data_IF_814948310325
#
_entry.id   IF_814948310325
#
_cell.length_a   1.000
_cell.length_b   1.000
_cell.length_c   1.000
_cell.angle_alpha   90.00
_cell.angle_beta   90.00
_cell.angle_gamma   90.00
#
_symmetry.space_group_name_H-M   'P 1'
#
loop_
_entity.id
_entity.type
_entity.pdbx_description
1 polymer ?
#
# COMPACT_ATOMS: atom_id res chain seq x y z
N UNK A 1 -60.62 9.00 -27.34
CA UNK A 1 -59.72 8.11 -28.30
C UNK A 1 -58.59 7.82 -27.31
N UNK A 2 -58.04 6.86 -26.79
CA UNK A 2 -57.18 6.23 -26.67
C UNK A 2 -56.22 5.75 -27.43
N UNK A 3 -55.20 6.58 -28.01
CA UNK A 3 -53.97 5.83 -28.95
C UNK A 3 -53.09 4.40 -28.59
N UNK A 4 -53.57 3.50 -29.76
CA UNK A 4 -52.83 2.10 -29.27
C UNK A 4 -51.58 1.78 -28.66
N UNK A 5 -50.93 0.89 -28.39
CA UNK A 5 -49.36 0.77 -28.39
C UNK A 5 -48.81 0.26 -30.01
N UNK A 6 -48.03 0.51 -30.34
CA UNK A 6 -47.06 -0.39 -31.20
C UNK A 6 -46.39 -0.86 -30.82
N UNK A 7 -45.73 -2.21 -31.39
CA UNK A 7 -44.87 -3.30 -31.11
C UNK A 7 -43.31 -2.21 -30.86
N UNK A 8 -42.96 -2.98 -29.90
CA UNK A 8 -41.36 -2.34 -29.31
C UNK A 8 -40.67 -3.34 -30.53
N UNK A 9 -40.16 -3.00 -31.81
CA UNK A 9 -39.24 -3.67 -32.58
C UNK A 9 -38.69 -2.10 -33.47
N UNK A 10 -37.87 -1.59 -32.42
CA UNK A 10 -36.76 -0.59 -32.75
C UNK A 10 -36.11 -0.22 -31.42
N UNK A 11 -35.21 -0.76 -31.60
CA UNK A 11 -34.20 -0.15 -30.34
C UNK A 11 -32.70 -0.99 -30.65
N UNK A 12 -31.70 -0.78 -31.63
CA UNK A 12 -30.72 -0.88 -31.93
C UNK A 12 -29.97 -0.70 -31.36
N UNK A 13 -28.69 -0.88 -30.44
CA UNK A 13 -27.64 -0.28 -30.30
C UNK A 13 -27.09 -0.21 -28.86
N UNK A 14 -26.68 -0.88 -28.09
CA UNK A 14 -25.88 -1.23 -26.57
C UNK A 14 -24.85 -2.46 -27.20
N UNK A 15 -24.07 -2.76 -26.94
CA UNK A 15 -23.54 -4.02 -26.94
C UNK A 15 -23.10 -4.77 -25.92
N UNK A 16 -23.29 -6.07 -25.69
CA UNK A 16 -22.91 -6.90 -24.69
C UNK A 16 -22.66 -8.17 -25.47
N UNK A 17 -21.45 -8.68 -25.16
CA UNK A 17 -20.73 -9.89 -25.27
C UNK A 17 -22.14 -10.78 -25.11
N UNK A 18 -22.96 -11.17 -26.40
CA UNK A 18 -23.53 -13.06 -26.27
C UNK A 18 -22.48 -13.45 -26.89
N UNK A 19 -22.16 -14.51 -26.25
CA UNK A 19 -21.32 -15.62 -26.47
C UNK A 19 -22.46 -16.72 -27.12
N UNK A 20 -21.87 -16.86 -28.76
CA UNK A 20 -22.91 -17.41 -29.38
C UNK A 20 -22.39 -18.74 -28.82
N UNK A 21 -23.35 -19.22 -27.92
CA UNK A 21 -23.06 -20.48 -27.77
C UNK A 21 -24.41 -21.61 -27.49
N UNK A 22 -24.12 -22.30 -28.89
CA UNK A 22 -25.10 -23.44 -29.04
C UNK A 22 -26.71 -23.27 -29.36
N UNK A 23 -27.05 -22.35 -30.09
CA UNK A 23 -28.18 -23.15 -31.12
C UNK A 23 -27.11 -24.74 -31.18
N UNK A 24 -28.40 -25.52 -30.38
CA UNK A 24 -28.08 -26.67 -30.71
C UNK A 24 -28.31 -26.90 -32.36
N UNK A 25 -26.95 -27.16 -32.61
CA UNK A 25 -26.07 -27.11 -33.76
C UNK A 25 -27.16 -28.09 -34.29
N UNK A 26 -27.58 -27.70 -35.82
CA UNK A 26 -27.77 -29.65 -36.41
C UNK A 26 -27.17 -30.72 -36.48
N UNK A 27 -27.58 -31.49 -35.89
CA UNK A 27 -26.75 -33.17 -35.57
C UNK A 27 -25.75 -32.96 -36.51
N UNK A 28 -24.47 -32.71 -35.81
CA UNK A 28 -22.83 -32.37 -36.74
C UNK A 28 -22.77 -33.73 -36.72
N UNK A 29 -23.39 -35.14 -36.26
CA UNK A 29 -23.06 -35.74 -36.35
C UNK A 29 -24.29 -37.37 -36.58
N UNK A 30 -25.26 -36.78 -37.68
CA UNK A 30 -26.03 -37.73 -38.66
C UNK A 30 -25.66 -37.76 -39.60
N UNK A 31 -24.84 -39.57 -39.83
CA UNK A 31 -24.66 -39.53 -40.88
C UNK A 31 -25.88 -40.12 -41.73
N UNK A 32 -26.12 -40.18 -42.86
CA UNK A 32 -27.29 -40.79 -43.70
C UNK A 32 -26.96 -42.56 -43.74
N UNK A 33 -28.19 -43.00 -43.79
CA UNK A 33 -28.47 -44.77 -43.76
C UNK A 33 -27.54 -44.90 -45.52
N UNK A 34 -27.71 -44.82 -46.42
CA UNK A 34 -27.65 -44.93 -47.34
C UNK A 34 -26.16 -44.53 -47.81
N UNK A 35 -25.60 -43.47 -47.31
CA UNK A 35 -23.59 -43.41 -47.42
C UNK A 35 -23.15 -44.53 -46.02
N UNK A 36 -23.51 -44.84 -45.48
CA UNK A 36 -23.43 -45.89 -44.37
C UNK A 36 -23.35 -47.83 -45.39
N UNK A 37 -24.43 -47.91 -45.85
CA UNK A 37 -24.38 -48.84 -46.84
C UNK A 37 -23.64 -48.47 -47.92
N UNK A 38 -23.00 -48.07 -48.60
CA UNK A 38 -21.70 -47.77 -50.01
C UNK A 38 -20.93 -47.94 -49.34
N UNK A 39 -20.37 -47.21 -47.77
CA UNK A 39 -19.24 -47.35 -47.48
C UNK A 39 -18.84 -48.75 -46.88
N UNK A 40 -19.98 -49.64 -46.66
CA UNK A 40 -19.80 -50.79 -45.93
C UNK A 40 -19.95 -51.92 -47.34
N UNK A 41 -20.56 -51.69 -48.52
CA UNK A 41 -20.47 -52.49 -49.66
C UNK A 41 -18.59 -51.92 -50.31
N UNK A 42 -18.32 -50.84 -50.32
CA UNK A 42 -16.73 -50.55 -50.81
C UNK A 42 -16.34 -51.24 -50.02
N UNK A 43 -15.90 -51.29 -48.59
CA UNK A 43 -15.09 -51.59 -47.92
C UNK A 43 -15.03 -53.03 -47.96
N UNK A 44 -15.75 -53.98 -47.73
CA UNK A 44 -16.29 -55.53 -48.05
C UNK A 44 -15.76 -55.93 -49.64
N UNK A 45 -16.05 -55.23 -50.76
CA UNK A 45 -15.88 -55.40 -51.88
C UNK A 45 -14.34 -55.05 -51.65
N UNK A 46 -13.13 -53.87 -51.44
CA UNK A 46 -11.99 -53.50 -51.08
C UNK A 46 -11.01 -55.09 -50.52
N UNK A 47 -11.49 -55.54 -49.10
CA UNK A 47 -11.34 -56.37 -48.70
C UNK A 47 -11.23 -57.84 -49.47
N UNK A 48 -12.32 -57.99 -49.78
CA UNK A 48 -12.65 -58.80 -51.02
C UNK A 48 -11.14 -59.25 -52.16
N UNK A 49 -11.04 -57.84 -52.99
CA UNK A 49 -9.99 -57.96 -53.54
C UNK A 49 -8.88 -57.87 -53.34
N UNK A 50 -8.78 -57.45 -52.53
CA UNK A 50 -7.46 -57.69 -51.42
C UNK A 50 -6.89 -59.36 -51.07
N UNK A 51 -8.13 -59.74 -50.63
CA UNK A 51 -8.10 -60.87 -50.23
C UNK A 51 -8.08 -62.19 -51.51
N UNK A 52 -8.67 -61.72 -52.56
CA UNK A 52 -8.32 -62.58 -54.10
C UNK A 52 -7.03 -62.55 -54.41
N UNK A 53 -6.38 -61.07 -54.39
CA UNK A 53 -5.07 -61.51 -55.02
C UNK A 53 -4.15 -61.78 -53.99
N UNK A 54 -4.27 -62.08 -52.40
CA UNK A 54 -3.38 -63.13 -51.81
C UNK A 54 -3.50 -64.36 -51.67
N UNK A 55 -4.67 -64.97 -52.01
CA UNK A 55 -4.94 -66.25 -52.09
C UNK A 55 -4.34 -67.07 -52.99
N UNK A 56 -3.64 -67.06 -54.04
CA UNK A 56 -3.08 -67.25 -54.70
C UNK A 56 -1.61 -68.06 -54.40
N UNK A 57 -0.97 -66.72 -53.79
CA UNK A 57 0.58 -67.25 -52.82
C UNK A 57 0.77 -67.68 -51.40
N UNK A 58 -0.47 -68.65 -50.90
CA UNK A 58 -0.44 -68.74 -50.05
C UNK A 58 -0.54 -70.64 -49.91
N UNK A 59 -0.50 -71.09 -49.17
CA UNK A 59 -0.52 -72.75 -48.65
C UNK A 59 -2.35 -73.17 -48.77
N UNK A 60 -2.14 -74.11 -49.35
CA UNK A 60 -3.92 -74.53 -49.03
C UNK A 60 -4.32 -74.13 -47.60
N UNK A 61 -4.16 -74.94 -46.70
CA UNK A 61 -4.75 -74.68 -44.97
C UNK A 61 -4.92 -73.34 -44.82
N UNK A 62 -3.66 -72.44 -45.11
CA UNK A 62 -3.78 -71.01 -44.61
C UNK A 62 -4.92 -70.19 -45.59
N UNK A 63 -5.03 -70.52 -46.79
CA UNK A 63 -5.91 -70.08 -47.68
C UNK A 63 -7.32 -70.07 -46.94
N UNK A 64 -7.61 -71.80 -46.69
CA UNK A 64 -9.03 -71.59 -46.29
C UNK A 64 -9.75 -71.14 -44.97
N UNK A 65 -8.38 -70.59 -43.70
CA UNK A 65 -7.90 -70.08 -42.76
C UNK A 65 -8.59 -68.57 -42.97
N UNK A 66 -7.54 -67.92 -43.97
CA UNK A 66 -8.12 -66.93 -44.38
C UNK A 66 -9.34 -66.06 -45.02
N UNK A 67 -9.92 -67.36 -46.07
CA UNK A 67 -11.44 -67.10 -46.36
C UNK A 67 -12.36 -67.43 -45.34
N UNK A 68 -12.27 -68.47 -44.03
CA UNK A 68 -13.24 -68.25 -43.32
C UNK A 68 -13.20 -66.96 -42.40
N UNK A 69 -11.86 -66.89 -42.24
CA UNK A 69 -12.19 -65.12 -41.78
C UNK A 69 -12.50 -63.98 -41.92
N UNK A 70 -12.50 -64.17 -43.47
CA UNK A 70 -12.97 -63.21 -43.52
C UNK A 70 -14.65 -63.15 -44.01
N UNK A 71 -15.35 -64.31 -44.16
CA UNK A 71 -16.84 -64.34 -44.32
C UNK A 71 -17.39 -64.39 -42.72
N UNK A 72 -16.64 -64.93 -42.11
CA UNK A 72 -16.76 -64.32 -40.47
C UNK A 72 -17.07 -63.14 -40.10
N UNK A 73 -15.86 -62.40 -40.46
CA UNK A 73 -15.77 -61.03 -40.25
C UNK A 73 -17.03 -59.94 -40.81
N UNK A 74 -16.96 -60.56 -42.41
CA UNK A 74 -18.35 -59.88 -43.16
C UNK A 74 -19.49 -60.19 -42.74
N UNK A 75 -20.01 -61.37 -42.37
CA UNK A 75 -21.21 -61.93 -41.51
C UNK A 75 -21.71 -60.81 -40.34
N UNK A 76 -20.66 -60.87 -39.27
CA UNK A 76 -20.69 -59.58 -38.35
C UNK A 76 -21.17 -58.22 -38.60
N UNK A 77 -19.94 -57.81 -39.37
CA UNK A 77 -20.55 -56.73 -40.17
C UNK A 77 -22.07 -56.60 -40.37
N UNK A 78 -22.42 -57.15 -41.61
CA UNK A 78 -23.48 -57.37 -42.21
C UNK A 78 -24.66 -57.71 -40.99
N UNK A 79 -24.39 -58.30 -39.88
CA UNK A 79 -25.23 -58.72 -38.79
C UNK A 79 -25.69 -57.05 -38.00
N UNK A 80 -24.70 -56.73 -37.96
CA UNK A 80 -24.60 -55.33 -36.91
C UNK A 80 -25.33 -54.46 -38.05
N UNK A 81 -24.77 -53.94 -39.23
CA UNK A 81 -26.01 -53.14 -39.97
C UNK A 81 -27.18 -53.68 -40.13
N UNK A 82 -27.98 -54.88 -40.44
CA UNK A 82 -29.30 -55.43 -39.98
C UNK A 82 -29.39 -55.02 -39.00
N UNK A 83 -28.64 -54.92 -37.89
CA UNK A 83 -29.80 -54.46 -36.65
C UNK A 83 -29.73 -52.98 -36.89
N UNK A 84 -28.99 -52.39 -37.32
CA UNK A 84 -28.76 -50.49 -37.39
C UNK A 84 -30.39 -50.52 -38.43
N UNK A 85 -30.61 -51.32 -39.44
CA UNK A 85 -31.86 -50.97 -40.39
C UNK A 85 -32.93 -51.32 -39.93
N UNK A 86 -33.08 -52.04 -38.76
CA UNK A 86 -33.87 -52.74 -38.11
C UNK A 86 -34.91 -51.48 -37.15
N UNK A 87 -33.83 -50.74 -36.58
CA UNK A 87 -33.66 -49.83 -35.60
C UNK A 87 -34.25 -48.53 -36.55
N UNK A 88 -33.54 -48.42 -37.89
CA UNK A 88 -34.04 -46.84 -38.52
C UNK A 88 -35.53 -46.77 -38.94
N UNK A 89 -36.48 -47.91 -39.11
CA UNK A 89 -38.08 -48.04 -39.11
C UNK A 89 -38.75 -47.56 -37.92
N UNK A 90 -38.10 -46.53 -36.71
CA UNK A 90 -38.30 -46.01 -35.45
C UNK A 90 -37.30 -44.71 -35.86
N UNK A 91 -36.87 -44.54 -36.22
CA UNK A 91 -36.12 -43.10 -36.35
C UNK A 91 -37.20 -42.06 -36.60
N UNK A 92 -37.85 -42.29 -37.02
CA UNK A 92 -39.50 -40.81 -37.21
C UNK A 92 -39.65 -40.59 -35.65
N UNK A 93 -39.89 -41.41 -34.93
CA UNK A 93 -40.31 -41.16 -33.47
C UNK A 93 -38.83 -40.83 -32.67
N UNK A 94 -37.57 -41.77 -33.05
CA UNK A 94 -36.61 -40.71 -32.00
C UNK A 94 -36.50 -39.84 -32.48
N UNK A 95 -36.44 -39.15 -33.96
CA UNK A 95 -36.37 -37.75 -34.22
C UNK A 95 -37.41 -36.24 -33.56
N UNK A 96 -38.81 -36.62 -33.81
CA UNK A 96 -39.51 -35.76 -33.00
C UNK A 96 -39.21 -36.26 -31.42
N UNK A 97 -39.13 -37.29 -30.60
CA UNK A 97 -38.73 -36.84 -29.25
C UNK A 97 -37.36 -35.86 -29.04
N UNK A 98 -36.29 -36.59 -30.27
CA UNK A 98 -34.90 -35.17 -29.77
C UNK A 98 -35.57 -33.88 -30.27
N UNK A 99 -36.26 -33.37 -31.53
CA UNK A 99 -36.72 -32.59 -31.23
C UNK A 99 -37.63 -31.74 -30.05
N UNK A 100 -38.41 -32.30 -29.46
CA UNK A 100 -38.81 -31.83 -28.48
C UNK A 100 -37.77 -31.49 -27.17
N UNK A 101 -37.21 -32.76 -27.34
CA UNK A 101 -36.40 -32.39 -26.11
C UNK A 101 -35.57 -31.27 -26.40
N UNK A 102 -35.15 -31.14 -27.30
CA UNK A 102 -34.09 -29.67 -27.92
C UNK A 102 -35.15 -28.38 -27.72
N UNK A 103 -36.35 -28.81 -27.67
CA UNK A 103 -37.12 -27.25 -27.59
C UNK A 103 -37.37 -27.41 -26.09
N UNK A 104 -37.45 -28.15 -25.17
CA UNK A 104 -37.69 -28.38 -23.89
C UNK A 104 -36.53 -27.50 -23.40
N UNK A 105 -35.33 -28.42 -23.70
CA UNK A 105 -33.57 -27.48 -23.10
C UNK A 105 -33.75 -25.92 -23.79
N UNK A 106 -34.28 -25.56 -24.84
CA UNK A 106 -34.46 -24.52 -25.20
C UNK A 106 -34.92 -23.31 -23.83
N UNK A 107 -36.34 -23.47 -23.71
CA UNK A 107 -37.26 -23.24 -22.83
C UNK A 107 -36.78 -23.24 -21.35
N UNK A 108 -35.68 -24.50 -21.07
CA UNK A 108 -35.15 -24.29 -19.59
C UNK A 108 -34.14 -23.11 -19.99
N UNK A 109 -33.07 -23.19 -20.82
CA UNK A 109 -32.19 -22.02 -20.96
C UNK A 109 -32.76 -20.88 -20.66
N UNK A 110 -33.83 -20.27 -21.74
CA UNK A 110 -34.48 -19.43 -21.27
C UNK A 110 -35.07 -18.88 -19.79
N UNK A 111 -35.59 -19.67 -19.31
CA UNK A 111 -35.81 -19.26 -17.90
C UNK A 111 -35.14 -19.12 -17.02
N UNK A 112 -33.46 -19.85 -16.86
CA UNK A 112 -32.70 -19.00 -16.39
C UNK A 112 -31.76 -17.94 -16.66
N UNK A 113 -31.51 -17.62 -18.15
CA UNK A 113 -31.30 -16.57 -18.71
C UNK A 113 -32.06 -15.05 -18.30
N UNK A 114 -33.32 -15.70 -18.03
CA UNK A 114 -34.85 -14.21 -17.66
C UNK A 114 -34.22 -14.31 -15.71
N UNK A 115 -34.42 -15.11 -15.38
CA UNK A 115 -34.14 -14.96 -14.34
C UNK A 115 -32.37 -14.25 -13.59
N UNK A 116 -31.56 -14.60 -14.49
CA UNK A 116 -30.37 -14.27 -14.12
C UNK A 116 -30.00 -12.47 -14.60
N UNK A 117 -31.00 -12.12 -15.68
CA UNK A 117 -31.33 -10.85 -16.29
C UNK A 117 -31.99 -10.33 -14.89
N UNK A 118 -32.79 -10.46 -13.89
CA UNK A 118 -33.97 -10.14 -13.27
C UNK A 118 -32.99 -9.77 -12.16
N UNK A 119 -32.19 -10.71 -11.96
CA UNK A 119 -31.39 -10.28 -10.53
C UNK A 119 -30.10 -9.76 -10.94
N UNK A 120 -29.89 -9.87 -12.05
CA UNK A 120 -28.83 -8.44 -12.78
C UNK A 120 -29.34 -7.02 -12.54
N UNK A 121 -30.79 -6.90 -13.35
CA UNK A 121 -31.46 -5.62 -13.04
C UNK A 121 -31.79 -4.80 -11.77
N UNK A 122 -32.19 -6.29 -10.68
CA UNK A 122 -32.88 -5.37 -9.31
C UNK A 122 -31.32 -5.18 -8.52
N UNK A 123 -30.11 -5.58 -8.79
CA UNK A 123 -28.60 -5.44 -7.72
C UNK A 123 -28.11 -4.79 -8.79
N UNK A 124 -28.06 -4.15 -9.93
CA UNK A 124 -26.51 -3.43 -10.47
C UNK A 124 -27.79 -2.48 -11.09
N UNK A 125 -28.65 -2.23 -11.80
CA UNK A 125 -29.35 -1.09 -12.66
C UNK A 125 -30.10 -0.27 -11.85
N UNK A 126 -30.95 -0.94 -11.02
CA UNK A 126 -31.72 -0.35 -10.19
C UNK A 126 -31.62 0.10 -8.85
N UNK A 127 -30.31 -0.25 -8.42
CA UNK A 127 -29.29 0.58 -7.57
C UNK A 127 -28.79 1.21 -7.78
N UNK A 128 -28.02 1.49 -8.72
CA UNK A 128 -27.68 2.70 -9.21
C UNK A 128 -28.32 3.84 -10.17
N UNK A 129 -29.63 3.49 -10.50
CA UNK A 129 -31.07 4.24 -10.72
C UNK A 129 -31.31 5.34 -9.20
N UNK A 130 -31.06 4.66 -8.20
CA UNK A 130 -31.75 5.20 -7.04
C UNK A 130 -30.69 6.06 -6.63
N UNK A 131 -31.18 7.40 -6.49
CA UNK A 131 -30.31 8.69 -5.75
C UNK A 131 -30.03 7.99 -4.33
N UNK A 132 -28.25 8.29 -3.79
CA UNK A 132 -28.17 8.22 -2.91
C UNK A 132 -28.80 9.17 -1.72
N UNK A 133 -28.77 8.61 -0.55
CA UNK A 133 -29.39 9.75 0.74
C UNK A 133 -27.85 10.81 0.76
N UNK A 134 -28.78 12.32 0.87
CA UNK A 134 -28.24 13.27 1.09
C UNK A 134 -27.81 13.52 2.42
N UNK A 135 -26.57 13.40 2.55
CA UNK A 135 -26.26 14.01 4.33
C UNK A 135 -26.46 15.36 4.43
N UNK A 136 -27.83 16.13 4.50
CA UNK A 136 -27.79 17.08 4.90
C UNK A 136 -27.37 17.74 6.01
N UNK A 137 -26.98 17.39 7.22
CA UNK A 137 -26.37 17.82 8.68
C UNK A 137 -24.92 18.32 8.05
N UNK A 138 -24.77 17.50 7.18
CA UNK A 138 -22.99 18.13 6.90
C UNK A 138 -23.14 18.89 5.65
N UNK A 139 -23.75 19.23 4.94
CA UNK A 139 -24.19 20.07 3.80
C UNK A 139 -24.35 21.50 4.72
N UNK A 140 -25.02 21.49 5.64
CA UNK A 140 -25.44 22.54 6.04
C UNK A 140 -24.27 22.89 7.28
N UNK A 141 -23.59 21.82 7.76
CA UNK A 141 -22.17 22.37 8.21
C UNK A 141 -21.20 23.39 7.13
N UNK A 142 -21.09 22.76 6.18
CA UNK A 142 -20.31 23.34 5.80
C UNK A 142 -20.89 24.68 4.69
N UNK A 143 -22.01 24.71 4.75
CA UNK A 143 -22.25 25.88 3.85
C UNK A 143 -23.02 27.19 5.15
N UNK A 144 -22.68 26.59 6.35
CA UNK A 144 -23.09 27.77 7.53
C UNK A 144 -21.78 28.03 7.87
N UNK A 145 -20.46 27.28 8.16
CA UNK A 145 -19.08 27.10 8.91
C UNK A 145 -18.08 27.46 8.00
N UNK A 146 -18.53 27.34 6.38
CA UNK A 146 -17.45 27.18 5.50
C UNK A 146 -16.27 26.02 5.13
N UNK A 147 -16.36 24.98 6.88
CA UNK A 147 -15.92 24.02 6.26
C UNK A 147 -16.27 22.63 7.52
N UNK A 148 -15.88 21.93 7.48
CA UNK A 148 -15.99 20.06 7.60
C UNK A 148 -14.97 19.81 8.79
N UNK A 149 -15.98 19.90 10.18
CA UNK A 149 -15.38 19.41 11.03
C UNK A 149 -14.99 18.12 11.76
N UNK A 150 -15.87 17.02 10.95
CA UNK A 150 -15.75 15.67 10.67
C UNK A 150 -14.38 15.29 9.83
N UNK A 151 -13.96 15.75 8.99
CA UNK A 151 -12.66 15.41 8.57
C UNK A 151 -11.47 14.88 9.48
N UNK A 152 -10.66 13.47 9.36
CA UNK A 152 -9.68 13.28 10.45
C UNK A 152 -8.51 14.15 9.97
N UNK A 153 -7.93 14.18 11.01
CA UNK A 153 -6.93 15.44 11.93
C UNK A 153 -5.78 14.86 10.81
N UNK A 154 -5.46 13.88 10.72
CA UNK A 154 -4.13 12.82 9.80
C UNK A 154 -4.34 13.74 8.33
N UNK A 155 -5.55 13.92 7.59
CA UNK A 155 -5.63 14.83 6.45
C UNK A 155 -4.95 16.31 6.62
N UNK A 156 -5.57 16.82 7.66
CA UNK A 156 -5.20 18.52 8.36
C UNK A 156 -3.24 18.43 8.56
N UNK A 157 -2.83 17.63 8.96
CA UNK A 157 -1.82 17.48 9.68
C UNK A 157 -0.59 17.58 8.30
N UNK A 158 -1.14 16.76 7.22
CA UNK A 158 -0.51 16.44 6.08
C UNK A 158 -0.36 17.61 5.06
N UNK A 159 -1.40 17.90 4.85
CA UNK A 159 -1.76 19.11 3.64
C UNK A 159 -1.68 20.81 4.18
N UNK A 160 -2.11 20.81 5.35
CA UNK A 160 -2.17 22.13 5.70
C UNK A 160 -1.37 22.50 6.74
N UNK A 161 0.25 23.55 6.24
CA UNK A 161 0.89 24.12 7.64
C UNK A 161 0.42 24.75 8.80
N UNK A 162 1.53 24.03 9.82
CA UNK A 162 0.91 24.61 11.40
C UNK A 162 0.94 26.25 11.55
N UNK A 163 -0.14 26.24 11.80
CA UNK A 163 -0.82 27.84 11.82
C UNK A 163 0.74 28.73 12.54
N UNK A 164 1.38 29.39 12.27
CA UNK A 164 1.94 30.53 12.68
C UNK A 164 1.80 30.91 13.91
N UNK A 165 2.88 30.43 15.33
CA UNK A 165 2.56 31.33 16.39
C UNK A 165 2.23 32.30 16.59
N UNK A 166 1.53 32.83 16.99
CA UNK A 166 1.10 34.28 17.61
C UNK A 166 1.85 35.21 18.18
N UNK A 167 2.33 36.12 18.43
CA UNK A 167 3.53 37.01 19.26
C UNK A 167 2.39 37.49 20.51
N UNK A 168 1.53 37.01 20.40
CA UNK A 168 1.05 37.17 22.10
C UNK A 168 1.31 35.22 22.67
N UNK A 169 1.61 34.61 22.08
CA UNK A 169 1.22 32.89 22.29
C UNK A 169 3.20 33.11 23.09
N UNK A 170 3.78 33.59 22.14
CA UNK A 170 5.54 33.81 21.87
C UNK A 170 5.31 34.54 23.26
N UNK A 171 4.95 35.52 23.83
CA UNK A 171 5.39 36.21 24.59
C UNK A 171 4.97 35.89 25.71
N UNK A 172 3.45 35.25 25.91
CA UNK A 172 2.99 34.57 26.97
C UNK A 172 3.91 33.35 27.43
N UNK A 173 4.35 32.57 26.31
CA UNK A 173 5.15 30.93 26.49
C UNK A 173 6.57 31.67 27.26
N UNK A 174 7.18 32.81 26.59
CA UNK A 174 8.81 32.87 27.13
C UNK A 174 8.35 33.54 28.47
N UNK A 175 7.23 34.38 29.34
CA UNK A 175 6.68 34.78 30.27
C UNK A 175 6.71 33.18 31.42
N UNK A 176 5.96 32.58 30.99
CA UNK A 176 5.56 31.14 31.62
C UNK A 176 7.09 30.42 31.87
N UNK A 177 8.16 30.73 30.91
CA UNK A 177 9.23 29.66 31.15
C UNK A 177 10.46 30.67 31.85
N UNK A 178 10.16 31.69 32.11
CA UNK A 178 10.87 32.54 33.01
C UNK A 178 10.73 31.67 34.64
N UNK A 179 9.43 31.76 35.05
CA UNK A 179 8.47 31.46 36.17
C UNK A 179 9.17 30.20 36.41
N UNK A 180 9.25 29.15 35.54
CA UNK A 180 9.92 28.21 35.30
C UNK A 180 11.08 27.56 35.48
N UNK A 181 12.36 28.56 34.38
CA UNK A 181 13.45 29.12 35.37
C UNK A 181 13.68 29.75 36.67
N UNK A 182 12.66 30.90 37.09
CA UNK A 182 12.92 31.12 38.26
C UNK A 182 12.51 30.11 39.79
N UNK A 183 11.74 29.38 39.43
CA UNK A 183 11.29 28.22 40.22
C UNK A 183 12.58 26.80 40.35
N UNK A 184 13.00 26.69 39.15
CA UNK A 184 14.23 26.03 39.46
C UNK A 184 15.07 26.31 40.02
N UNK A 185 15.56 27.24 39.81
CA UNK A 185 16.64 28.15 40.37
C UNK A 185 16.72 28.28 42.10
N UNK A 186 15.32 28.73 42.11
CA UNK A 186 14.92 28.45 43.79
C UNK A 186 14.95 27.10 44.32
N UNK A 187 14.57 25.96 43.79
CA UNK A 187 14.70 24.55 44.27
C UNK A 187 15.68 23.81 44.06
N UNK A 188 16.74 24.69 43.27
CA UNK A 188 17.82 23.68 42.76
C UNK A 188 18.95 24.27 43.90
N UNK A 189 20.00 23.33 43.84
CA UNK A 189 21.37 23.59 44.66
C UNK A 189 22.42 24.31 43.90
N UNK A 190 22.43 26.03 43.78
CA UNK A 190 23.09 26.56 43.46
C UNK A 190 24.55 26.89 43.85
N UNK A 191 25.84 26.68 42.76
CA UNK A 191 26.96 26.91 43.34
C UNK A 191 26.85 28.56 44.13
N UNK A 192 27.87 28.31 45.19
CA UNK A 192 28.18 30.08 45.60
C UNK A 192 28.91 30.92 44.45
N UNK A 193 29.29 30.41 43.16
CA UNK A 193 29.86 31.47 42.56
C UNK A 193 28.97 31.48 41.46
N UNK A 194 27.92 31.42 41.09
CA UNK A 194 26.75 31.47 39.76
C UNK A 194 25.73 32.33 40.75
N UNK A 195 25.89 32.94 41.69
CA UNK A 195 24.57 33.68 42.50
C UNK A 195 24.49 35.00 41.85
N UNK A 196 25.19 35.48 40.94
CA UNK A 196 24.57 36.49 40.24
C UNK A 196 24.27 35.63 38.77
N UNK A 197 22.51 36.26 38.52
CA UNK A 197 22.38 35.52 37.41
C UNK A 197 20.89 36.80 37.13
N UNK A 198 20.53 36.63 35.56
CA UNK A 198 19.38 37.57 34.98
C UNK A 198 18.78 36.72 34.36
N UNK A 199 17.14 36.87 34.51
CA UNK A 199 16.54 36.01 33.70
C UNK A 199 16.11 36.92 32.82
N UNK A 200 15.64 36.91 31.47
CA UNK A 200 15.01 37.22 30.37
C UNK A 200 14.21 36.57 29.20
N UNK A 201 13.51 36.87 28.88
CA UNK A 201 13.27 35.82 27.03
C UNK A 201 13.23 34.57 27.15
N UNK A 202 12.98 33.99 28.26
CA UNK A 202 12.97 32.38 28.12
C UNK A 202 14.87 32.02 28.38
N UNK A 203 15.25 32.91 28.68
CA UNK A 203 17.08 31.88 29.51
C UNK A 203 17.43 32.94 30.65
N UNK A 204 17.96 31.99 31.38
CA UNK A 204 18.87 32.60 32.22
C UNK A 204 20.50 32.86 31.67
N UNK A 205 20.80 33.85 32.15
CA UNK A 205 22.53 34.02 32.19
C UNK A 205 23.09 34.13 33.32
N UNK A 206 24.38 33.87 33.65
CA UNK A 206 24.93 33.03 34.39
C UNK A 206 26.21 34.30 34.27
N UNK A 207 26.59 35.28 35.09
CA UNK A 207 28.16 35.60 34.95
C UNK A 207 29.29 35.28 36.06
N UNK A 208 29.95 34.83 36.00
CA UNK A 208 31.07 34.77 36.99
C UNK A 208 32.48 35.73 36.18
N UNK A 209 32.51 36.36 36.85
CA UNK A 209 33.47 37.48 36.89
C UNK A 209 34.66 36.94 36.96
N UNK A 210 35.10 37.54 35.80
CA UNK A 210 36.84 37.15 35.28
C UNK A 210 37.11 35.40 34.65
N UNK A 211 35.63 35.08 34.46
CA UNK A 211 35.78 33.52 33.61
C UNK A 211 34.78 33.42 33.04
N UNK A 212 33.77 33.30 32.90
CA UNK A 212 32.64 33.06 31.80
C UNK A 212 31.70 33.84 32.13
N UNK A 213 30.45 34.10 30.80
CA UNK A 213 29.07 34.15 30.98
C UNK A 213 28.46 33.25 30.01
N UNK A 214 27.33 32.66 30.75
CA UNK A 214 26.72 31.73 30.08
C UNK A 214 25.33 31.67 29.81
N UNK A 215 24.59 31.45 28.70
CA UNK A 215 23.08 31.80 28.38
C UNK A 215 22.38 29.96 28.68
N UNK A 216 21.68 29.56 29.68
CA UNK A 216 21.08 28.40 29.25
C UNK A 216 19.12 28.65 29.59
N UNK A 217 19.02 27.58 28.97
CA UNK A 217 17.07 27.47 28.49
C UNK A 217 16.28 25.96 29.21
N UNK A 218 15.29 25.92 29.12
CA UNK A 218 14.71 24.76 29.85
C UNK A 218 13.56 24.66 28.81
N UNK A 219 13.13 23.29 28.71
CA UNK A 219 12.09 22.62 27.24
C UNK A 219 11.94 21.69 28.06
N UNK A 220 11.00 22.32 29.20
CA UNK A 220 9.30 21.79 30.09
C UNK A 220 9.60 22.02 31.38
N UNK A 221 8.58 21.34 32.22
CA UNK A 221 8.05 21.92 33.59
C UNK A 221 8.82 20.93 34.24
N UNK A 222 8.94 19.16 33.83
CA UNK A 222 9.68 18.23 34.80
C UNK A 222 10.56 18.58 35.05
N UNK A 223 10.77 18.19 36.69
CA UNK A 223 12.25 18.53 37.45
C UNK A 223 13.47 17.94 36.86
N UNK A 224 12.61 16.88 35.44
CA UNK A 224 13.73 15.42 34.72
C UNK A 224 14.35 16.27 33.72
N UNK A 225 13.54 17.56 32.98
CA UNK A 225 14.05 17.74 31.81
C UNK A 225 15.72 18.64 32.26
N UNK A 226 16.36 18.28 31.37
CA UNK A 226 17.47 18.99 31.46
C UNK A 226 18.05 20.59 30.58
N UNK A 227 19.14 21.32 31.66
CA UNK A 227 19.42 22.72 30.79
C UNK A 227 19.88 22.18 29.44
N UNK A 228 19.44 23.20 28.45
CA UNK A 228 20.09 23.34 27.59
C UNK A 228 20.80 24.43 27.39
N UNK A 229 21.94 24.24 26.84
CA UNK A 229 23.19 25.72 26.53
C UNK A 229 22.63 25.89 25.50
N UNK A 230 22.68 27.34 25.58
CA UNK A 230 21.90 27.98 24.18
C UNK A 230 23.84 29.18 24.03
N UNK A 231 24.23 29.60 24.66
CA UNK A 231 25.11 30.52 24.50
C UNK A 231 26.30 30.70 25.54
N UNK A 232 27.84 30.94 24.96
CA UNK A 232 28.77 30.83 26.30
C UNK A 232 29.50 31.87 25.57
N UNK A 233 29.88 32.81 26.72
CA UNK A 233 30.84 33.86 26.48
C UNK A 233 32.45 33.55 27.55
N UNK A 234 33.57 33.20 26.99
CA UNK A 234 34.65 33.15 28.11
C UNK A 234 35.44 34.75 27.92
N UNK A 235 35.00 34.64 29.46
CA UNK A 235 35.29 36.77 29.97
C UNK A 235 36.62 36.69 30.55
N UNK A 236 37.71 35.54 30.18
CA UNK A 236 39.26 35.40 30.94
C UNK A 236 40.16 36.28 30.13
N UNK A 237 40.45 37.33 30.77
CA UNK A 237 41.62 38.37 30.02
C UNK A 237 43.14 38.14 31.07
N UNK A 238 43.90 38.14 30.25
CA UNK A 238 45.47 38.17 31.30
C UNK A 238 45.69 39.25 30.34
N UNK A 239 46.46 40.25 31.41
CA UNK A 239 47.11 41.65 31.29
C UNK A 239 48.52 41.43 30.83
N UNK A 240 49.24 40.25 30.85
CA UNK A 240 50.73 40.44 31.01
C UNK A 240 50.72 39.90 29.26
N UNK A 241 49.75 39.02 28.69
CA UNK A 241 50.21 38.52 27.32
C UNK A 241 49.70 38.99 26.32
N UNK A 242 47.68 39.51 26.33
CA UNK A 242 47.12 39.30 25.81
C UNK A 242 46.89 41.27 25.27
N UNK A 243 46.96 41.85 24.48
CA UNK A 243 46.27 43.28 24.55
C UNK A 243 44.78 43.48 24.33
N UNK A 244 44.31 42.98 25.61
CA UNK A 244 43.00 43.17 25.86
C UNK A 244 42.16 41.98 24.68
N UNK A 245 42.46 40.97 24.01
CA UNK A 245 42.31 40.54 22.76
C UNK A 245 41.63 39.32 23.85
N UNK A 246 40.20 38.82 23.51
CA UNK A 246 39.83 37.35 23.74
C UNK A 246 40.87 36.23 23.56
N UNK A 247 40.85 35.37 24.46
CA UNK A 247 42.04 34.23 24.49
C UNK A 247 41.36 32.92 23.52
N UNK A 248 40.03 32.96 23.23
CA UNK A 248 39.50 32.02 22.19
C UNK A 248 38.62 32.66 20.77
N UNK A 249 38.94 31.61 20.05
CA UNK A 249 38.62 31.38 19.17
C UNK A 249 37.38 31.56 18.81
N UNK A 250 36.25 32.41 18.23
CA UNK A 250 34.96 32.90 17.87
C UNK A 250 34.12 31.68 17.41
N UNK A 251 35.04 30.80 16.53
CA UNK A 251 34.67 29.70 15.84
C UNK A 251 34.39 27.96 16.75
N UNK A 252 35.01 28.42 17.68
CA UNK A 252 35.65 27.55 18.91
C UNK A 252 33.95 27.47 19.72
N UNK A 253 33.53 28.51 20.08
CA UNK A 253 32.58 29.28 20.72
C UNK A 253 31.35 28.49 20.14
N UNK A 254 31.24 28.93 18.94
CA UNK A 254 29.76 28.45 18.57
C UNK A 254 29.87 26.67 17.78
N UNK A 255 31.15 26.33 17.98
CA UNK A 255 31.33 24.86 17.68
C UNK A 255 30.60 24.12 19.27
N UNK A 256 30.72 24.78 20.10
CA UNK A 256 30.21 24.12 21.72
C UNK A 256 28.51 23.64 21.80
N UNK A 257 27.87 24.92 21.51
CA UNK A 257 26.29 24.64 21.61
C UNK A 257 26.09 23.61 20.90
N UNK A 258 26.60 23.72 19.32
CA UNK A 258 26.50 22.49 18.41
C UNK A 258 26.65 21.67 18.20
N UNK A 259 27.76 21.00 18.68
CA UNK A 259 28.60 19.80 19.01
C UNK A 259 27.81 18.95 20.27
N UNK A 260 27.55 19.27 21.25
CA UNK A 260 27.24 19.01 22.30
C UNK A 260 25.61 19.80 22.70
N UNK A 261 24.79 19.30 22.43
CA UNK A 261 23.23 19.71 22.85
C UNK A 261 23.15 18.94 23.63
N UNK A 262 23.66 17.79 24.39
CA UNK A 262 23.83 17.19 25.96
C UNK A 262 25.01 17.57 26.60
N UNK A 263 25.44 19.19 26.72
CA UNK A 263 25.61 19.46 27.68
C UNK A 263 24.62 19.58 29.29
N UNK A 264 23.94 18.73 29.28
CA UNK A 264 22.65 18.11 30.25
C UNK A 264 23.35 18.36 31.22
N UNK A 265 22.77 19.34 32.33
CA UNK A 265 22.61 19.63 33.65
C UNK A 265 21.96 18.54 33.98
N UNK A 266 22.35 17.14 34.39
CA UNK A 266 21.97 16.12 34.93
C UNK A 266 21.71 16.12 36.06
N UNK A 267 20.50 16.23 36.97
CA UNK A 267 20.70 16.35 38.70
C UNK A 267 21.06 14.92 38.70
N UNK A 268 22.29 14.54 38.92
CA UNK A 268 22.52 13.10 39.13
C UNK A 268 22.14 12.87 41.18
N UNK A 269 21.42 12.28 41.18
CA UNK A 269 21.27 12.29 42.81
C UNK A 269 22.27 11.97 43.85
N UNK A 270 23.51 11.34 43.34
CA UNK A 270 24.76 11.30 44.03
C UNK A 270 25.47 12.38 44.17
N UNK A 271 25.76 13.21 43.27
CA UNK A 271 26.51 14.30 43.18
C UNK A 271 26.26 15.33 42.18
N UNK A 272 25.46 16.61 42.35
CA UNK A 272 24.89 17.45 41.28
C UNK A 272 26.10 18.75 41.28
N UNK A 273 27.21 18.64 42.01
CA UNK A 273 28.00 20.08 42.53
C UNK A 273 29.09 19.57 41.36
N UNK A 274 29.41 17.92 40.50
CA UNK A 274 30.72 18.07 40.07
C UNK A 274 30.54 17.68 38.55
N UNK A 275 29.22 17.67 37.77
CA UNK A 275 29.38 17.67 36.40
C UNK A 275 29.40 18.71 35.54
N UNK A 276 29.07 19.92 36.04
CA UNK A 276 29.37 21.10 35.51
C UNK A 276 30.79 22.34 35.57
N UNK A 277 30.94 21.73 36.87
CA UNK A 277 32.25 22.54 37.27
C UNK A 277 33.12 21.52 36.84
N UNK A 278 33.21 20.11 36.45
CA UNK A 278 34.19 19.35 35.86
C UNK A 278 34.10 19.67 34.48
N UNK A 279 32.87 19.60 34.05
CA UNK A 279 33.08 19.84 32.08
C UNK A 279 33.51 21.47 31.70
N UNK A 280 32.96 22.42 32.67
CA UNK A 280 33.66 23.65 32.60
C UNK A 280 34.77 24.04 33.09
N UNK A 281 35.02 23.70 34.00
CA UNK A 281 36.53 23.30 34.75
C UNK A 281 37.15 23.07 33.85
N UNK A 282 36.99 21.64 33.42
CA UNK A 282 38.10 20.65 32.29
C UNK A 282 38.35 21.77 30.80
N UNK A 283 36.89 22.32 30.69
CA UNK A 283 37.26 22.93 29.13
C UNK A 283 37.84 24.31 29.24
N UNK A 284 37.35 24.85 30.48
CA UNK A 284 38.31 26.30 30.86
C UNK A 284 40.02 25.97 31.59
N UNK A 285 39.90 25.04 31.95
CA UNK A 285 41.35 24.41 32.46
C UNK A 285 41.71 23.90 31.55
N UNK A 286 41.48 23.17 30.37
CA UNK A 286 41.88 22.83 29.33
C UNK A 286 42.47 23.92 28.02
N UNK A 287 41.55 25.09 28.10
CA UNK A 287 41.79 26.22 27.45
C UNK A 287 42.72 27.00 27.66
N UNK A 288 42.92 26.71 29.62
CA UNK A 288 43.88 27.58 30.59
C UNK A 288 45.57 26.92 30.33
N UNK A 289 45.44 25.81 29.88
CA UNK A 289 46.46 25.02 29.23
C UNK A 289 47.02 24.49 28.40
N UNK A 290 46.02 25.02 27.10
CA UNK A 290 46.57 24.91 25.79
C UNK A 290 47.07 26.68 25.59
N UNK A 291 46.70 27.48 26.48
CA UNK A 291 47.41 29.08 26.48
C UNK A 291 48.65 28.66 27.03
N UNK A 292 48.92 28.18 28.12
CA UNK A 292 50.41 27.63 28.60
C UNK A 292 50.98 27.02 27.95
N UNK A 293 50.19 26.24 27.07
CA UNK A 293 51.15 25.14 26.26
C UNK A 293 51.47 26.20 25.15
N UNK A 294 50.85 26.88 24.64
CA UNK A 294 50.40 27.56 23.26
C UNK A 294 52.32 28.81 23.79
N UNK A 295 52.28 29.07 25.04
CA UNK A 295 53.29 30.30 25.48
C UNK A 295 54.55 29.04 25.89
N UNK A 296 54.53 28.56 26.64
CA UNK A 296 55.71 27.89 26.45
C UNK A 296 56.16 27.22 25.44
N UNK A 297 55.38 27.12 24.62
CA UNK A 297 55.75 26.26 22.94
C UNK A 297 56.29 27.51 21.92
N UNK A 298 56.02 29.04 22.19
CA UNK A 298 56.55 29.97 21.66
C UNK A 298 57.79 30.71 22.59
N UNK A 299 57.66 30.26 23.53
CA UNK A 299 59.43 30.57 24.46
C UNK A 299 60.00 29.59 23.77
N UNK A 300 60.07 28.40 23.87
CA UNK A 300 60.84 27.53 23.14
C UNK A 300 61.74 28.00 21.81
N UNK A 301 60.70 28.97 21.20
CA UNK A 301 61.07 29.15 19.74
C UNK A 301 61.76 30.31 19.75
N UNK A 302 61.74 31.01 21.44
CA UNK A 302 63.08 32.41 21.14
C UNK A 302 64.04 32.23 21.78
N UNK A 303 64.72 30.37 22.12
CA UNK A 303 65.95 29.98 22.34
C UNK A 303 66.63 29.20 21.62
#
# INVERSE_FOLDING_TARGET
MAPTPLPLEQMSGVGGYLPAGQEGGPRINTMSMSMLIDFIIQRTYHELTVLAELLPRKTDMERKIEIYNYAARTRHLFTRLNALVKWGNSVSKVDKSSQIMSFLDKQNMLFVETADMLARMSRETLVRARLPNFHIPAAVEVLTTGTYNRLPTCIRERIVPADAITPAEKKQTLLRLNQVIQHRLVTGKLLPQMREFRIKNGRVTFEVKHEFSVALTVMGDSQNVPWRLLDIDVLVEDKETGDGKSLVHPLQVNYIPSANPKLVWVENPQCPERGIQLACTISASRCSWEVLYTQRSAELRAS
#
